data_IF_120928564181
#
_entry.id   IF_120928564181
#
_cell.length_a   1.000
_cell.length_b   1.000
_cell.length_c   1.000
_cell.angle_alpha   90.00
_cell.angle_beta   90.00
_cell.angle_gamma   90.00
#
_symmetry.space_group_name_H-M   'P 1'
#
loop_
_entity.id
_entity.type
_entity.pdbx_description
1 polymer ?
#
# COMPACT_ATOMS: atom_id res chain seq x y z
N UNK A 1 22.28 -14.44 25.71
CA UNK A 1 22.25 -13.52 24.73
C UNK A 1 21.99 -14.41 23.43
N UNK A 2 20.79 -14.00 22.51
CA UNK A 2 20.32 -14.38 21.56
C UNK A 2 21.65 -13.81 20.52
N UNK A 3 22.83 -14.71 19.98
CA UNK A 3 23.48 -13.70 18.72
C UNK A 3 22.53 -13.26 17.64
N UNK A 4 22.56 -11.90 17.70
CA UNK A 4 21.99 -11.11 16.61
C UNK A 4 21.87 -11.87 15.01
N UNK A 5 21.57 -11.91 14.27
CA UNK A 5 21.35 -12.61 13.37
C UNK A 5 21.54 -11.80 12.07
N UNK A 6 23.17 -12.04 11.55
CA UNK A 6 23.71 -11.26 10.55
C UNK A 6 22.25 -11.21 9.51
N UNK A 7 21.76 -9.99 9.31
CA UNK A 7 21.06 -10.03 8.23
C UNK A 7 21.60 -10.33 6.55
N UNK A 8 22.65 -9.59 6.37
CA UNK A 8 23.44 -10.06 5.23
C UNK A 8 23.53 -11.57 5.32
N UNK A 9 23.89 -12.33 5.85
CA UNK A 9 24.39 -14.00 5.98
C UNK A 9 22.91 -14.70 5.60
N UNK A 10 22.06 -14.21 6.38
CA UNK A 10 20.15 -14.37 6.21
C UNK A 10 19.87 -14.37 4.86
N UNK A 11 19.89 -13.56 4.21
CA UNK A 11 19.36 -12.85 2.82
C UNK A 11 19.98 -13.62 2.17
N UNK A 12 21.38 -13.73 2.14
CA UNK A 12 22.29 -14.14 0.47
C UNK A 12 22.56 -15.23 0.79
N UNK A 13 22.08 -16.45 2.00
CA UNK A 13 22.74 -17.77 2.07
C UNK A 13 21.87 -18.55 2.84
N UNK A 14 20.74 -17.93 3.37
CA UNK A 14 19.57 -19.00 4.21
C UNK A 14 18.57 -19.27 3.05
N UNK A 15 18.19 -20.85 3.15
CA UNK A 15 17.11 -21.33 2.34
C UNK A 15 16.12 -20.23 1.91
N UNK A 16 15.71 -20.14 0.52
CA UNK A 16 14.99 -18.92 0.25
C UNK A 16 13.61 -18.97 1.03
N UNK A 17 12.52 -20.07 0.83
CA UNK A 17 11.85 -20.63 1.33
C UNK A 17 11.49 -19.85 2.58
N UNK A 18 12.64 -20.20 3.60
CA UNK A 18 12.48 -19.77 4.92
C UNK A 18 12.65 -18.45 5.06
N UNK A 19 13.25 -17.47 4.02
CA UNK A 19 13.82 -16.24 4.06
C UNK A 19 12.41 -15.55 3.53
N UNK A 20 11.79 -15.44 3.36
CA UNK A 20 10.35 -15.33 2.51
C UNK A 20 9.58 -15.35 3.33
N UNK A 21 9.39 -16.51 3.88
CA UNK A 21 8.16 -16.05 4.70
C UNK A 21 8.32 -15.41 6.17
N UNK A 22 9.56 -15.32 6.77
CA UNK A 22 10.17 -14.99 7.90
C UNK A 22 9.75 -13.00 7.40
N UNK A 23 10.01 -12.56 6.24
CA UNK A 23 10.24 -11.64 5.88
C UNK A 23 8.40 -10.75 5.48
N UNK A 24 8.09 -12.18 4.81
CA UNK A 24 6.23 -11.87 4.54
C UNK A 24 5.43 -12.02 5.94
N UNK A 25 5.11 -12.98 6.23
CA UNK A 25 4.67 -13.10 7.06
C UNK A 25 4.40 -12.01 8.28
N UNK A 26 5.56 -11.00 8.97
CA UNK A 26 5.22 -9.90 9.66
C UNK A 26 4.40 -8.74 8.91
N UNK A 27 4.76 -8.89 7.48
CA UNK A 27 4.37 -7.15 6.32
C UNK A 27 3.14 -8.22 5.81
N UNK A 28 2.40 -8.94 5.70
CA UNK A 28 1.24 -9.51 5.64
C UNK A 28 0.80 -9.16 7.06
N UNK A 29 0.54 -9.34 8.23
CA UNK A 29 0.40 -8.81 9.09
C UNK A 29 -0.27 -7.70 9.09
N UNK A 30 0.85 -6.52 9.00
CA UNK A 30 0.67 -5.62 9.05
C UNK A 30 -0.24 -5.07 7.67
N UNK A 31 -0.31 -5.40 6.88
CA UNK A 31 -1.25 -4.70 5.96
C UNK A 31 -2.52 -5.42 6.26
N UNK A 32 -3.29 -6.51 7.10
CA UNK A 32 -4.31 -6.68 6.99
C UNK A 32 -4.65 -5.98 8.26
N UNK A 33 -3.82 -5.75 9.23
CA UNK A 33 -4.24 -5.13 10.56
C UNK A 33 -4.62 -3.62 9.98
N UNK A 34 -3.58 -3.30 9.30
CA UNK A 34 -4.33 -1.87 8.62
C UNK A 34 -5.40 -1.59 8.34
N UNK A 35 -5.92 -2.40 7.41
CA UNK A 35 -7.04 -2.57 6.70
C UNK A 35 -8.04 -2.96 7.61
N UNK A 36 -7.82 -3.79 8.37
CA UNK A 36 -9.32 -3.99 10.04
C UNK A 36 -9.08 -3.01 10.30
N UNK A 37 -8.25 -1.73 11.01
CA UNK A 37 -8.47 -0.25 11.61
C UNK A 37 -9.16 0.75 10.72
N UNK A 38 -8.87 0.65 9.29
CA UNK A 38 -9.38 1.63 8.50
C UNK A 38 -11.12 1.09 8.64
N UNK A 39 -11.17 0.11 9.13
CA UNK A 39 -12.78 -1.12 8.83
C UNK A 39 -13.04 -0.19 10.30
N UNK A 40 -12.33 -0.69 11.26
CA UNK A 40 -12.78 -0.33 12.79
C UNK A 40 -13.33 1.33 13.37
N UNK A 41 -12.32 2.10 12.17
CA UNK A 41 -12.16 3.79 11.92
C UNK A 41 -13.61 4.34 11.54
N UNK A 42 -13.95 3.64 10.47
CA UNK A 42 -15.49 3.72 9.68
C UNK A 42 -16.61 3.15 10.64
N UNK A 43 -16.30 2.20 11.59
CA UNK A 43 -17.62 1.82 12.05
C UNK A 43 -17.76 3.00 13.69
N UNK A 44 -16.85 3.26 13.96
CA UNK A 44 -16.75 3.81 15.51
C UNK A 44 -17.53 5.51 14.63
N UNK A 45 -17.06 5.92 13.44
CA UNK A 45 -17.45 7.05 12.88
C UNK A 45 -19.05 7.04 12.57
N UNK A 46 -18.95 5.63 12.30
CA UNK A 46 -20.52 5.55 11.52
C UNK A 46 -21.63 6.00 13.09
N UNK A 47 -21.30 5.79 13.92
CA UNK A 47 -22.18 5.94 14.98
C UNK A 47 -22.52 7.22 15.37
N UNK A 48 -21.56 8.32 15.37
CA UNK A 48 -21.18 9.43 15.01
C UNK A 48 -22.86 10.19 14.57
N UNK A 49 -22.77 10.45 13.47
CA UNK A 49 -23.74 10.74 12.57
C UNK A 49 -23.55 10.73 10.79
N UNK A 50 -24.63 11.07 10.15
CA UNK A 50 -23.92 10.62 8.40
C UNK A 50 -23.24 11.20 7.68
N UNK A 51 -22.93 13.06 8.53
CA UNK A 51 -21.84 14.19 8.13
C UNK A 51 -20.47 13.45 8.30
N UNK A 52 -21.06 13.22 9.24
CA UNK A 52 -19.12 13.06 10.03
C UNK A 52 -18.51 11.76 9.05
N UNK A 53 -19.00 10.89 8.85
CA UNK A 53 -18.71 9.28 7.61
C UNK A 53 -18.38 10.24 6.54
N UNK A 54 -19.10 10.99 5.76
CA UNK A 54 -19.07 11.76 4.62
C UNK A 54 -17.72 12.49 4.73
N UNK A 55 -17.36 13.21 5.49
CA UNK A 55 -16.49 14.01 6.20
C UNK A 55 -15.29 13.31 6.03
N UNK A 56 -15.11 12.45 6.55
CA UNK A 56 -13.98 11.34 6.72
C UNK A 56 -13.94 10.88 5.63
N UNK A 57 -15.04 10.09 4.62
CA UNK A 57 -15.11 9.99 3.13
C UNK A 57 -14.44 10.87 2.49
N UNK A 58 -14.60 12.14 2.42
CA UNK A 58 -13.95 13.57 1.52
C UNK A 58 -12.74 13.69 1.93
N UNK A 59 -12.12 13.44 2.90
CA UNK A 59 -10.57 13.39 3.98
C UNK A 59 -9.76 12.19 3.28
N UNK A 60 -10.50 11.62 3.48
CA UNK A 60 -9.43 9.98 2.93
C UNK A 60 -8.82 10.04 1.48
N UNK A 61 -9.30 10.88 0.62
CA UNK A 61 -8.48 11.12 -0.47
C UNK A 61 -7.00 12.22 0.12
N UNK A 62 -7.39 13.23 0.65
CA UNK A 62 -6.06 13.87 1.53
C UNK A 62 -4.85 13.16 1.86
N UNK A 63 -5.71 11.97 2.48
CA UNK A 63 -4.97 10.94 3.80
C UNK A 63 -3.98 9.87 2.65
N UNK A 64 -4.91 9.65 1.31
CA UNK A 64 -3.77 8.55 0.43
C UNK A 64 -3.01 9.50 -0.57
N UNK A 65 -2.72 10.35 -0.80
CA UNK A 65 -1.90 11.50 -1.05
C UNK A 65 -0.68 11.32 0.00
N UNK A 66 -1.22 11.59 1.52
CA UNK A 66 -0.15 11.84 2.20
C UNK A 66 0.84 10.38 2.63
N UNK A 67 -0.18 9.43 2.33
CA UNK A 67 0.51 8.20 2.37
C UNK A 67 1.39 7.48 0.78
N UNK A 68 0.44 8.13 0.18
CA UNK A 68 1.20 8.49 -1.30
C UNK A 68 2.88 8.39 -1.34
N UNK A 69 3.20 9.67 -0.25
CA UNK A 69 4.15 10.64 -0.28
C UNK A 69 5.02 9.44 0.28
N UNK A 70 4.83 9.37 1.46
CA UNK A 70 5.19 8.06 2.40
C UNK A 70 6.23 7.00 1.99
N UNK A 71 4.78 6.53 0.73
CA UNK A 71 5.15 5.01 0.02
C UNK A 71 6.67 5.50 -0.55
N UNK A 72 6.23 6.75 -1.48
CA UNK A 72 7.47 7.22 -2.18
C UNK A 72 8.95 7.44 -1.65
N UNK A 73 8.97 7.77 -0.44
CA UNK A 73 10.32 8.14 0.19
C UNK A 73 10.47 6.54 0.66
N UNK A 74 9.57 6.06 1.66
CA UNK A 74 9.62 4.81 2.07
C UNK A 74 10.66 3.82 0.86
N UNK A 75 9.78 3.68 -0.02
CA UNK A 75 10.19 2.50 -1.27
C UNK A 75 11.50 2.89 -2.31
N UNK A 76 11.16 4.42 -2.36
CA UNK A 76 12.74 5.24 -2.82
C UNK A 76 13.92 4.87 -2.31
N UNK A 77 13.97 5.23 -0.67
CA UNK A 77 15.25 4.78 0.08
C UNK A 77 15.27 3.67 0.14
N UNK A 78 14.36 2.44 0.70
CA UNK A 78 14.34 1.53 1.10
C UNK A 78 15.00 0.63 -0.39
N UNK A 79 14.49 0.57 -1.35
CA UNK A 79 15.13 -0.22 -2.34
C UNK A 79 16.61 0.15 -2.95
N UNK A 80 16.86 1.38 -2.46
CA UNK A 80 18.55 1.41 -2.91
C UNK A 80 19.26 1.36 -1.27
N UNK A 81 18.71 1.29 -0.14
CA UNK A 81 19.29 0.41 0.77
C UNK A 81 19.79 -1.06 0.54
N UNK A 82 18.38 -1.73 0.08
CA UNK A 82 18.89 -2.85 -0.05
C UNK A 82 19.86 -3.42 -0.64
N UNK A 83 19.80 -2.99 -1.87
CA UNK A 83 20.78 -2.74 -2.63
C UNK A 83 22.40 -2.47 -2.60
N UNK A 84 22.43 -1.61 -1.54
CA UNK A 84 23.37 -0.96 -1.36
C UNK A 84 24.12 -1.60 0.16
N UNK A 85 23.60 -2.58 1.09
CA UNK A 85 23.61 -3.45 1.70
C UNK A 85 23.89 -5.00 1.39
N UNK A 86 23.32 -5.10 0.08
CA UNK A 86 23.89 -6.59 -0.46
C UNK A 86 25.06 -6.14 -1.02
N UNK A 87 25.37 -5.13 -1.54
CA UNK A 87 26.62 -4.86 -2.18
C UNK A 87 27.75 -4.14 -1.18
N UNK A 88 27.68 -4.54 0.35
CA UNK A 88 28.46 -4.10 1.46
C UNK A 88 28.94 -2.94 1.69
N UNK A 89 27.94 -1.78 0.85
CA UNK A 89 28.64 0.00 0.98
C UNK A 89 27.02 0.45 1.91
N UNK A 90 27.67 0.35 3.39
CA UNK A 90 26.88 0.41 4.38
C UNK A 90 26.97 1.81 4.59
N UNK A 91 28.07 2.52 4.00
CA UNK A 91 27.85 4.31 4.51
C UNK A 91 26.95 4.85 3.40
N UNK A 92 27.03 4.30 2.20
CA UNK A 92 25.98 4.92 1.56
C UNK A 92 24.03 4.71 1.83
N UNK A 93 24.16 3.55 2.72
CA UNK A 93 22.73 2.92 2.75
C UNK A 93 22.49 3.82 4.36
N UNK A 94 23.62 4.62 4.91
CA UNK A 94 23.04 5.56 6.03
C UNK A 94 22.58 6.76 5.29
N UNK A 95 23.52 7.12 4.61
CA UNK A 95 23.15 8.64 4.39
C UNK A 95 21.49 8.40 3.35
N UNK A 96 21.29 7.66 2.54
CA UNK A 96 20.27 7.58 2.11
C UNK A 96 19.00 6.98 3.56
N UNK A 97 19.43 6.53 4.25
CA UNK A 97 18.35 6.40 5.20
C UNK A 97 18.00 7.82 6.02
N UNK A 98 18.77 8.57 6.26
CA UNK A 98 18.92 10.15 6.96
C UNK A 98 18.42 10.43 5.96
N UNK A 99 18.95 10.76 4.54
CA UNK A 99 18.21 11.86 3.89
C UNK A 99 16.53 11.13 3.38
N UNK A 100 16.31 9.75 2.99
CA UNK A 100 14.78 9.81 3.09
C UNK A 100 13.88 9.66 4.07
N UNK A 101 14.31 10.15 5.68
CA UNK A 101 13.92 10.46 6.56
C UNK A 101 13.57 11.56 6.78
N UNK A 102 14.48 12.72 6.60
CA UNK A 102 14.19 14.06 6.87
C UNK A 102 13.56 14.54 5.87
N UNK A 103 13.45 14.08 4.51
CA UNK A 103 12.72 14.49 2.98
C UNK A 103 11.58 14.19 3.29
N UNK A 104 11.53 13.14 3.93
CA UNK A 104 9.91 12.30 4.15
C UNK A 104 9.43 13.42 5.42
N UNK A 105 9.99 13.49 6.46
CA UNK A 105 9.35 14.97 7.42
C UNK A 105 9.14 16.19 6.43
N UNK A 106 10.23 16.54 5.75
CA UNK A 106 10.28 18.32 5.77
C UNK A 106 9.13 18.41 4.09
N UNK A 107 8.53 17.06 3.85
CA UNK A 107 7.59 17.09 2.77
C UNK A 107 6.36 16.94 3.45
N UNK A 108 5.92 15.74 4.49
CA UNK A 108 4.89 15.95 5.06
C UNK A 108 4.57 16.80 5.90
N UNK A 109 5.65 18.27 6.36
CA UNK A 109 5.42 19.11 6.95
C UNK A 109 5.26 20.34 5.84
N UNK A 110 5.33 19.99 4.89
CA UNK A 110 4.98 21.39 3.90
C UNK A 110 3.60 20.98 3.44
N UNK A 111 3.31 19.99 2.97
CA UNK A 111 1.99 19.47 3.35
C UNK A 111 1.11 19.74 3.90
N UNK A 112 1.32 19.70 5.58
CA UNK A 112 0.15 20.13 6.85
C UNK A 112 0.58 21.64 6.82
N UNK A 113 1.61 22.49 6.72
CA UNK A 113 1.27 23.79 6.06
C UNK A 113 0.88 24.16 5.39
N UNK A 114 0.57 23.63 4.00
CA UNK A 114 -0.30 24.12 2.76
C UNK A 114 -1.72 23.98 3.46
N UNK A 115 -1.56 22.52 3.52
CA UNK A 115 -2.86 22.19 4.12
C UNK A 115 -3.97 22.90 5.24
N UNK A 116 -3.15 23.49 5.93
CA UNK A 116 -3.47 24.46 7.22
C UNK A 116 -4.16 25.62 6.07
N UNK A 117 -2.58 26.15 5.44
CA UNK A 117 -3.34 27.70 4.97
C UNK A 117 -4.41 27.70 4.03
N UNK A 118 -4.88 26.90 3.21
CA UNK A 118 -5.77 26.40 2.48
C UNK A 118 -7.02 25.26 2.51
N UNK A 119 -7.22 25.22 4.08
CA UNK A 119 -8.14 24.39 4.36
C UNK A 119 -9.46 24.50 3.32
N UNK A 120 -10.04 25.66 3.95
CA UNK A 120 -11.19 26.00 3.39
C UNK A 120 -11.43 25.25 1.97
N UNK A 121 -10.49 25.92 1.42
CA UNK A 121 -10.37 25.20 -0.21
C UNK A 121 -10.12 23.93 -0.21
N UNK A 122 -9.17 23.92 0.55
CA UNK A 122 -8.96 22.48 0.04
C UNK A 122 -9.75 21.19 0.31
N UNK A 123 -11.14 21.60 1.08
CA UNK A 123 -12.58 20.57 1.85
C UNK A 123 -12.98 20.46 0.08
N UNK A 124 -13.22 22.10 -0.18
CA UNK A 124 -14.14 22.44 -0.97
C UNK A 124 -13.29 21.61 -2.45
N UNK A 125 -12.31 21.97 -3.04
CA UNK A 125 -11.27 20.89 -4.01
C UNK A 125 -11.58 19.13 -3.74
N UNK A 126 -11.97 18.59 -2.32
CA UNK A 126 -12.05 17.59 -2.45
C UNK A 126 -13.35 16.84 -2.39
N UNK A 127 -14.49 17.74 -2.50
CA UNK A 127 -16.03 17.55 -2.83
C UNK A 127 -16.51 17.52 -1.45
N UNK A 128 -16.22 18.72 -0.70
CA UNK A 128 -16.92 18.94 0.61
C UNK A 128 -18.09 19.54 0.49
N UNK A 129 -19.22 19.51 0.67
CA UNK A 129 -20.34 20.34 0.37
C UNK A 129 -21.23 20.95 1.35
N UNK A 130 -21.65 22.23 1.47
CA UNK A 130 -21.77 23.69 2.67
C UNK A 130 -21.99 22.74 4.03
N UNK A 131 -23.07 21.37 3.67
CA UNK A 131 -23.75 20.70 5.19
C UNK A 131 -22.64 19.81 5.79
N UNK A 132 -21.62 19.18 5.28
CA UNK A 132 -20.57 18.76 5.93
C UNK A 132 -19.30 19.54 5.97
N UNK A 133 -18.92 20.48 5.43
CA UNK A 133 -18.07 21.03 5.51
C UNK A 133 -17.50 21.63 6.71
N UNK A 134 -18.15 22.25 7.70
CA UNK A 134 -17.91 22.44 9.05
C UNK A 134 -16.56 20.59 9.54
N UNK A 135 -17.68 19.69 9.19
CA UNK A 135 -17.16 18.63 9.72
C UNK A 135 -16.15 17.98 9.01
N UNK A 136 -15.92 18.16 8.06
CA UNK A 136 -14.68 18.16 7.14
C UNK A 136 -13.11 18.79 7.56
N UNK A 137 -13.52 19.85 7.94
CA UNK A 137 -12.44 20.86 8.30
C UNK A 137 -12.04 20.80 9.55
N UNK A 138 -12.82 20.23 10.39
CA UNK A 138 -12.53 20.24 11.95
C UNK A 138 -11.57 18.37 12.03
N UNK A 139 -12.17 17.52 11.18
CA UNK A 139 -11.39 16.64 11.12
C UNK A 139 -10.34 16.47 10.07
N UNK A 140 -10.00 17.03 8.76
CA UNK A 140 -9.10 17.12 7.74
C UNK A 140 -7.72 18.03 8.70
N UNK A 141 -8.37 18.75 9.49
CA UNK A 141 -7.44 20.19 10.33
C UNK A 141 -6.50 19.51 10.74
N UNK A 142 -7.22 18.47 11.48
CA UNK A 142 -6.30 17.90 12.64
C UNK A 142 -5.09 16.58 12.26
N UNK A 143 -6.07 15.81 11.11
CA UNK A 143 -5.21 14.92 10.01
C UNK A 143 -4.29 15.27 9.82
N UNK A 144 -3.96 16.61 9.19
CA UNK A 144 -2.96 17.39 8.51
C UNK A 144 -1.74 17.63 9.72
N UNK A 145 -2.36 17.74 10.56
CA UNK A 145 -0.74 18.21 11.99
C UNK A 145 -0.29 16.89 11.83
N UNK A 146 -0.81 15.77 11.40
CA UNK A 146 -0.77 14.49 11.34
C UNK A 146 0.68 14.06 10.17
N UNK A 147 0.24 14.79 9.23
CA UNK A 147 0.93 14.77 7.88
C UNK A 147 2.34 14.28 7.97
N UNK A 148 3.25 14.56 8.64
CA UNK A 148 4.92 15.07 8.63
C UNK A 148 5.00 13.42 9.56
N UNK A 149 4.28 12.94 10.69
CA UNK A 149 4.39 11.65 11.26
C UNK A 149 3.74 10.57 10.78
N UNK A 150 2.91 10.49 9.67
CA UNK A 150 2.15 9.77 8.53
C UNK A 150 3.53 9.16 7.28
N UNK A 151 3.44 10.37 7.18
CA UNK A 151 4.60 10.34 6.19
C UNK A 151 5.92 9.64 6.30
N UNK A 152 6.39 10.03 7.93
CA UNK A 152 7.85 9.41 8.28
C UNK A 152 7.20 8.12 8.45
N UNK A 153 6.42 7.74 9.57
CA UNK A 153 6.20 6.43 9.65
C UNK A 153 5.90 5.28 9.01
N UNK A 154 5.78 5.56 7.45
CA UNK A 154 5.81 5.13 6.55
C UNK A 154 7.13 4.88 6.35
N UNK A 155 7.93 5.63 5.78
CA UNK A 155 9.51 5.95 5.38
C UNK A 155 10.13 5.00 6.37
N UNK A 156 10.22 5.08 7.96
CA UNK A 156 10.61 4.21 8.86
C UNK A 156 10.54 2.62 8.70
N UNK A 157 9.16 2.42 8.32
CA UNK A 157 8.97 0.98 7.99
C UNK A 157 9.16 0.49 7.21
N UNK A 158 9.35 1.07 6.11
CA UNK A 158 9.70 0.46 4.78
C UNK A 158 11.34 0.51 4.82
N UNK A 159 12.13 1.30 5.95
CA UNK A 159 13.48 1.40 6.07
C UNK A 159 13.98 0.42 6.69
N UNK A 160 13.11 -0.06 7.37
CA UNK A 160 13.76 -1.20 8.12
C UNK A 160 13.73 -2.59 7.77
N UNK A 161 12.33 -2.51 7.00
CA UNK A 161 12.28 -3.53 6.29
C UNK A 161 12.69 -3.87 5.22
N UNK A 162 13.65 -2.94 4.21
CA UNK A 162 14.08 -2.99 3.46
C UNK A 162 15.86 -3.40 4.16
N UNK A 163 16.23 -3.54 5.16
CA UNK A 163 16.82 -4.58 5.88
C UNK A 163 17.08 -5.51 6.05
N UNK A 164 15.82 -6.22 5.97
CA UNK A 164 15.77 -7.11 6.60
C UNK A 164 14.71 -7.48 7.94
N UNK A 165 15.17 -6.59 8.56
CA UNK A 165 13.88 -6.26 10.19
C UNK A 165 12.43 -5.96 10.35
N UNK A 166 11.78 -6.87 8.87
CA UNK A 166 10.25 -6.53 8.82
C UNK A 166 9.86 -6.65 10.54
N UNK A 167 10.40 -8.14 11.44
CA UNK A 167 9.72 -7.78 12.46
C UNK A 167 9.32 -6.49 13.29
N UNK A 168 10.27 -5.84 13.37
CA UNK A 168 10.82 -4.36 13.96
C UNK A 168 9.70 -3.42 13.17
N UNK A 169 9.55 -3.40 12.19
CA UNK A 169 8.32 -2.72 11.58
C UNK A 169 7.22 -2.74 11.34
N UNK A 170 6.56 -4.22 11.61
CA UNK A 170 5.52 -4.53 12.20
C UNK A 170 5.44 -3.77 13.37
N UNK A 171 5.93 -4.14 14.68
CA UNK A 171 5.80 -3.76 16.24
C UNK A 171 5.86 -2.13 16.00
N UNK A 172 6.50 -1.64 14.99
CA UNK A 172 5.80 -0.07 15.36
C UNK A 172 5.02 0.31 14.91
N UNK A 173 4.91 -0.48 13.69
CA UNK A 173 2.98 -0.15 13.24
C UNK A 173 1.97 -0.67 14.16
N UNK A 174 2.13 -1.89 14.23
CA UNK A 174 1.29 -2.37 15.29
C UNK A 174 1.04 -1.66 16.25
N UNK A 175 2.04 -0.83 17.05
CA UNK A 175 1.80 0.07 18.26
C UNK A 175 0.91 1.11 18.20
N UNK A 176 1.08 1.48 16.90
CA UNK A 176 0.11 2.76 16.53
C UNK A 176 -1.79 2.03 16.20
N UNK A 177 -1.68 1.34 15.74
CA UNK A 177 -3.09 0.78 15.29
C UNK A 177 -3.40 0.29 16.54
N UNK A 178 -2.80 -0.42 17.33
CA UNK A 178 -3.32 -0.72 18.65
C UNK A 178 -3.84 0.40 19.51
N UNK A 179 -2.79 1.22 19.35
CA UNK A 179 -3.48 2.52 20.70
C UNK A 179 -4.61 3.61 19.66
N UNK A 180 -4.82 3.31 18.48
CA UNK A 180 -5.97 3.99 17.84
C UNK A 180 -6.99 3.33 18.18
N UNK A 181 -7.26 1.98 17.94
CA UNK A 181 -8.26 0.98 18.40
C UNK A 181 -8.72 1.13 19.84
N UNK A 182 -7.90 1.46 20.81
CA UNK A 182 -8.18 1.69 22.23
C UNK A 182 -8.88 3.40 22.31
N UNK A 183 -8.01 4.66 21.78
CA UNK A 183 -8.30 5.39 21.76
C UNK A 183 -9.57 6.47 21.26
N UNK A 184 -10.04 5.54 19.76
CA UNK A 184 -11.09 5.81 18.99
C UNK A 184 -12.44 5.85 20.09
N UNK A 185 -12.83 4.48 20.32
CA UNK A 185 -13.99 4.41 20.97
C UNK A 185 -13.88 5.30 22.04
N UNK A 186 -12.65 5.44 22.95
CA UNK A 186 -12.52 6.43 24.08
C UNK A 186 -12.93 7.63 23.56
N UNK A 187 -12.67 8.20 22.91
CA UNK A 187 -12.69 10.07 22.63
C UNK A 187 -14.08 10.09 21.82
N UNK A 188 -14.38 8.84 20.90
CA UNK A 188 -15.60 9.28 20.72
C UNK A 188 -16.90 9.35 21.14
N UNK A 189 -16.80 7.89 21.75
CA UNK A 189 -18.22 7.51 23.05
C UNK A 189 -18.50 7.82 24.03
N UNK A 190 -16.92 7.53 25.24
CA UNK A 190 -17.14 8.06 26.31
C UNK A 190 -17.01 9.49 26.86
N UNK A 191 -15.95 10.19 25.93
CA UNK A 191 -15.81 11.61 26.15
C UNK A 191 -16.42 12.25 25.02
N UNK A 192 -17.32 11.59 24.01
CA UNK A 192 -18.40 12.29 23.49
C UNK A 192 -17.72 13.56 22.49
N UNK A 193 -16.26 13.37 22.16
CA UNK A 193 -15.86 14.68 21.33
C UNK A 193 -16.55 14.17 19.32
N UNK A 194 -17.00 13.12 19.23
CA UNK A 194 -17.50 12.87 17.87
C UNK A 194 -16.73 12.83 16.80
N UNK A 195 -16.72 13.64 15.50
CA UNK A 195 -15.64 13.52 14.35
C UNK A 195 -13.99 13.89 15.20
N UNK A 196 -14.73 15.02 16.04
CA UNK A 196 -12.48 15.33 16.60
C UNK A 196 -12.28 14.41 17.45
N UNK A 197 -13.05 13.78 18.16
CA UNK A 197 -12.48 12.39 18.52
C UNK A 197 -11.79 12.00 18.09
N UNK A 198 -12.59 11.40 16.46
CA UNK A 198 -11.82 10.63 15.64
C UNK A 198 -10.12 11.26 15.22
N UNK A 199 -10.46 12.21 15.03
CA UNK A 199 -9.56 12.77 14.21
C UNK A 199 -7.91 12.80 15.69
N UNK A 200 -8.18 13.31 16.76
CA UNK A 200 -7.06 13.91 17.70
C UNK A 200 -7.13 11.90 18.10
N UNK A 201 -7.67 10.93 18.17
CA UNK A 201 -7.17 9.49 18.28
C UNK A 201 -6.30 9.31 17.10
N UNK A 202 -6.52 9.65 15.48
CA UNK A 202 -5.76 9.29 14.80
C UNK A 202 -4.59 9.69 14.75
N UNK A 203 -4.48 11.46 15.46
CA UNK A 203 -2.88 12.24 15.23
C UNK A 203 -2.11 11.46 16.62
N UNK A 204 -3.09 10.70 17.44
CA UNK A 204 -2.08 10.66 18.71
C UNK A 204 -1.41 9.55 18.32
N UNK A 205 -2.23 8.92 17.57
CA UNK A 205 -1.91 7.05 17.28
C UNK A 205 -0.55 7.60 16.01
N UNK A 206 -0.56 8.20 15.16
CA UNK A 206 0.33 8.64 14.43
C UNK A 206 1.12 9.07 14.67
N UNK A 207 1.37 10.16 15.97
CA UNK A 207 2.48 10.30 16.82
C UNK A 207 3.23 9.46 17.38
N UNK A 208 2.94 8.23 17.97
CA UNK A 208 3.10 7.65 19.02
C UNK A 208 3.97 6.50 17.69
N UNK A 209 2.92 5.98 17.14
CA UNK A 209 3.60 4.96 15.74
C UNK A 209 4.82 5.57 15.42
N UNK A 210 4.88 6.78 14.82
CA UNK A 210 5.96 7.24 14.76
C UNK A 210 7.61 7.15 15.50
N UNK A 211 7.47 7.48 16.39
CA UNK A 211 7.81 7.69 18.08
C UNK A 211 8.48 6.05 18.07
N UNK A 212 7.00 5.24 18.16
CA UNK A 212 7.74 4.03 18.15
C UNK A 212 8.30 3.14 16.93
N UNK A 213 8.40 3.54 16.03
CA UNK A 213 9.37 3.09 14.69
C UNK A 213 10.81 3.93 14.50
N UNK A 214 10.88 5.02 15.30
CA UNK A 214 11.96 6.03 15.61
C UNK A 214 12.41 5.10 16.66
N UNK A 215 12.25 5.03 17.38
CA UNK A 215 13.07 4.07 18.72
C UNK A 215 13.13 2.61 18.27
N UNK A 216 12.27 1.79 17.20
CA UNK A 216 12.98 0.76 16.81
C UNK A 216 13.74 0.53 16.04
N UNK A 217 14.44 2.06 15.21
CA UNK A 217 15.72 1.87 14.71
C UNK A 217 16.98 1.70 15.03
N UNK A 218 16.81 1.88 16.52
CA UNK A 218 17.99 1.70 17.50
C UNK A 218 17.65 0.42 18.21
N UNK A 219 16.85 -0.99 17.45
CA UNK A 219 17.11 -1.58 18.31
C UNK A 219 17.36 -2.84 17.08
N UNK A 220 18.65 -4.15 16.89
CA UNK A 220 18.55 -5.07 16.59
C UNK A 220 19.98 -4.50 15.39
N UNK A 221 19.73 -4.75 14.43
CA UNK A 221 21.01 -4.34 13.57
C UNK A 221 20.76 -3.25 12.17
N UNK A 222 19.59 -2.44 12.75
CA UNK A 222 19.02 -1.22 12.25
C UNK A 222 19.92 -0.36 12.33
N UNK A 223 19.76 0.35 10.79
CA UNK A 223 21.25 1.50 10.64
C UNK A 223 19.97 2.65 11.43
N UNK A 224 20.98 3.27 12.16
CA UNK A 224 20.82 4.43 13.43
C UNK A 224 20.58 5.87 12.17
N UNK A 225 19.47 6.42 12.57
CA UNK A 225 19.13 7.81 11.94
C UNK A 225 20.23 8.48 12.43
N UNK A 226 21.34 9.61 11.94
CA UNK A 226 21.79 10.71 12.32
C UNK A 226 22.12 11.37 11.61
N UNK A 227 21.19 13.18 12.04
CA UNK A 227 21.33 13.84 11.18
C UNK A 227 22.41 14.00 10.22
N UNK A 228 23.58 14.05 10.49
CA UNK A 228 24.92 14.33 10.32
C UNK A 228 25.16 13.52 8.67
N UNK A 229 24.33 12.13 8.53
CA UNK A 229 24.25 11.42 7.36
C UNK A 229 23.70 12.30 6.22
N UNK A 230 22.78 13.53 6.83
CA UNK A 230 21.56 13.56 5.80
C UNK A 230 22.60 14.38 3.90
N UNK A 231 22.10 13.66 3.50
CA UNK A 231 22.67 14.25 2.31
C UNK A 231 22.08 14.63 0.92
N UNK A 232 21.60 15.74 1.05
CA UNK A 232 20.60 15.92 0.00
C UNK A 232 21.32 16.26 -1.81
N UNK A 233 21.90 15.30 -2.39
CA UNK A 233 22.50 15.50 -3.82
C UNK A 233 21.49 14.91 -5.22
N UNK A 234 21.46 15.36 -5.50
CA UNK A 234 20.98 15.08 -6.94
C UNK A 234 20.94 13.96 -7.09
N UNK A 235 21.67 13.31 -7.29
CA UNK A 235 21.54 11.52 -6.88
C UNK A 235 20.97 10.81 -6.10
N UNK A 236 21.30 10.83 -4.94
CA UNK A 236 20.42 10.55 -3.62
C UNK A 236 18.67 10.98 -4.15
N UNK A 237 18.43 12.22 -4.46
CA UNK A 237 17.14 12.57 -4.52
C UNK A 237 16.90 11.56 -6.14
N UNK A 238 17.29 11.78 -7.37
CA UNK A 238 17.24 10.62 -8.64
C UNK A 238 16.89 8.82 -7.63
N UNK A 239 17.49 8.56 -6.95
CA UNK A 239 17.18 7.04 -6.69
C UNK A 239 15.90 6.96 -5.64
N UNK A 240 15.39 7.89 -4.66
CA UNK A 240 14.28 8.17 -4.42
C UNK A 240 13.53 8.09 -5.21
N UNK A 241 13.17 8.78 -6.11
CA UNK A 241 12.50 9.50 -6.90
C UNK A 241 12.13 8.00 -8.44
N UNK A 242 13.37 7.66 -8.71
CA UNK A 242 13.30 6.40 -9.29
C UNK A 242 12.59 4.78 -8.43
N UNK A 243 13.44 4.77 -7.38
CA UNK A 243 12.72 3.56 -6.39
C UNK A 243 10.72 3.83 -6.37
N UNK A 244 10.78 5.32 -6.10
CA UNK A 244 9.35 5.45 -5.22
C UNK A 244 8.21 5.47 -6.30
N UNK A 245 8.43 6.04 -7.20
CA UNK A 245 7.24 6.65 -8.44
C UNK A 245 6.39 5.34 -8.88
N UNK A 246 6.72 3.83 -9.05
CA UNK A 246 6.08 3.18 -9.37
C UNK A 246 5.02 2.91 -7.90
N UNK A 247 5.30 3.27 -6.48
CA UNK A 247 4.65 2.94 -5.79
C UNK A 247 3.34 4.11 -5.35
N UNK A 248 3.66 5.56 -5.96
CA UNK A 248 3.17 6.43 -5.96
C UNK A 248 2.46 6.49 -7.62
N UNK A 249 2.62 5.89 -8.38
CA UNK A 249 1.70 5.87 -9.34
C UNK A 249 0.41 4.37 -9.18
N UNK A 250 0.98 3.49 -8.37
CA UNK A 250 0.33 2.27 -8.07
C UNK A 250 -0.97 2.94 -7.27
N UNK A 251 -0.77 3.77 -5.75
CA UNK A 251 -1.65 4.33 -4.93
C UNK A 251 -2.16 5.52 -6.09
N UNK A 252 -1.52 6.34 -6.17
CA UNK A 252 -2.68 7.30 -6.90
C UNK A 252 -3.74 6.92 -8.01
N UNK A 253 -3.19 6.14 -9.09
CA UNK A 253 -4.15 5.26 -10.00
C UNK A 253 -5.04 4.41 -9.01
N UNK A 254 -5.16 3.69 -8.31
CA UNK A 254 -5.79 2.89 -7.48
C UNK A 254 -6.91 3.86 -7.01
N UNK A 255 -6.47 4.88 -6.38
CA UNK A 255 -7.96 5.97 -6.17
C UNK A 255 -8.42 6.31 -6.77
N UNK A 256 -7.79 6.41 -8.10
CA UNK A 256 -8.43 7.41 -9.50
C UNK A 256 -9.32 5.96 -9.94
N UNK A 257 -9.09 5.27 -10.11
CA UNK A 257 -10.03 3.89 -10.94
C UNK A 257 -11.30 3.54 -9.47
N UNK A 258 -10.96 3.74 -8.59
CA UNK A 258 -12.02 3.35 -7.67
C UNK A 258 -13.16 4.79 -8.09
N UNK A 259 -13.06 5.72 -7.81
CA UNK A 259 -13.82 6.49 -7.89
C UNK A 259 -14.23 6.70 -9.11
N UNK A 260 -13.71 6.21 -10.77
CA UNK A 260 -14.03 6.28 -12.08
C UNK A 260 -15.14 5.13 -12.16
N UNK A 261 -14.88 4.13 -10.98
CA UNK A 261 -15.80 2.60 -11.02
C UNK A 261 -17.10 3.12 -10.56
N UNK A 262 -16.89 3.71 -9.32
CA UNK A 262 -18.07 4.53 -8.42
C UNK A 262 -18.93 5.17 -9.62
N UNK A 263 -18.58 6.06 -10.26
CA UNK A 263 -19.11 6.68 -10.94
C UNK A 263 -20.06 5.91 -12.20
N UNK A 264 -19.19 5.29 -12.77
CA UNK A 264 -19.21 4.30 -14.01
C UNK A 264 -20.81 3.26 -13.33
N UNK A 265 -20.59 2.85 -12.33
CA UNK A 265 -21.21 2.08 -11.26
C UNK A 265 -22.94 2.66 -11.47
N UNK A 266 -22.54 4.30 -10.74
CA UNK A 266 -23.72 4.91 -10.47
C UNK A 266 -24.68 5.31 -11.42
N UNK A 267 -24.33 4.96 -12.44
CA UNK A 267 -25.45 4.93 -14.02
C UNK A 267 -26.06 3.91 -13.54
N UNK A 268 -26.13 2.89 -13.09
CA UNK A 268 -27.32 1.42 -12.87
C UNK A 268 -27.62 1.76 -11.61
N UNK A 269 -27.83 2.42 -10.95
CA UNK A 269 -28.92 2.97 -9.18
C UNK A 269 -27.48 2.55 -8.60
N UNK A 270 -27.96 2.53 -7.24
CA UNK A 270 -27.62 2.38 -5.97
C UNK A 270 -26.47 0.98 -5.35
N UNK A 271 -27.58 0.16 -6.18
CA UNK A 271 -27.36 -1.17 -5.56
C UNK A 271 -26.18 -1.63 -6.35
N UNK A 272 -25.81 -1.26 -7.57
CA UNK A 272 -25.25 -1.36 -8.19
C UNK A 272 -23.47 -0.69 -7.48
N UNK A 273 -24.19 0.77 -7.33
CA UNK A 273 -22.61 0.94 -6.04
C UNK A 273 -22.21 0.11 -5.12
N UNK A 274 -23.15 -0.28 -4.34
CA UNK A 274 -23.16 -0.87 -3.01
C UNK A 274 -22.33 -2.05 -3.76
N UNK A 275 -22.68 -2.89 -4.69
CA UNK A 275 -22.50 -4.15 -4.87
C UNK A 275 -20.91 -4.04 -5.31
N UNK A 276 -20.58 -3.25 -6.46
CA UNK A 276 -19.14 -2.91 -6.67
C UNK A 276 -18.13 -2.80 -5.57
N UNK A 277 -18.82 -1.94 -4.62
CA UNK A 277 -18.10 -1.58 -3.48
C UNK A 277 -17.60 -2.40 -2.52
N UNK A 278 -18.60 -3.55 -2.48
CA UNK A 278 -18.18 -4.62 -1.09
C UNK A 278 -17.32 -5.38 -2.13
N UNK A 279 -17.20 -5.96 -3.50
CA UNK A 279 -16.19 -6.81 -4.27
C UNK A 279 -14.85 -6.10 -4.11
N UNK A 280 -15.08 -4.86 -4.14
CA UNK A 280 -13.71 -3.99 -3.68
C UNK A 280 -12.70 -4.64 -3.29
N UNK A 281 -13.47 -4.00 -1.85
CA UNK A 281 -13.41 -4.51 -0.33
C UNK A 281 -12.77 -5.73 -0.46
N UNK A 282 -13.44 -7.34 -1.04
CA UNK A 282 -13.46 -8.48 -0.59
C UNK A 282 -11.67 -8.53 -1.43
N UNK A 283 -11.77 -7.79 -2.95
CA UNK A 283 -10.69 -7.91 -3.76
C UNK A 283 -9.19 -7.52 -2.84
N UNK A 284 -9.80 -6.30 -2.05
CA UNK A 284 -8.52 -5.85 -1.34
C UNK A 284 -7.60 -5.83 -0.18
N UNK A 285 -8.77 -6.67 0.53
CA UNK A 285 -7.95 -8.26 1.44
C UNK A 285 -7.42 -8.94 0.91
N UNK A 286 -7.41 -9.18 0.09
CA UNK A 286 -7.18 -10.21 -0.68
C UNK A 286 -5.76 -10.05 -1.55
N UNK A 287 -5.84 -8.90 -2.22
CA UNK A 287 -4.48 -7.91 -2.31
C UNK A 287 -3.94 -7.72 -1.11
N UNK A 288 -3.77 -7.29 -0.50
CA UNK A 288 -3.14 -7.10 0.90
C UNK A 288 -2.36 -8.37 1.11
N UNK A 289 -2.38 -9.16 1.22
CA UNK A 289 -1.50 -10.85 1.60
C UNK A 289 -0.58 -10.49 0.41
N UNK A 290 -0.94 -10.42 -1.25
CA UNK A 290 -0.02 -10.35 -1.62
C UNK A 290 0.99 -9.34 -2.17
N UNK A 291 0.61 -8.22 -1.80
CA UNK A 291 1.23 -7.12 -1.43
C UNK A 291 2.67 -7.01 -0.15
N UNK A 292 1.79 -8.19 0.53
CA UNK A 292 2.55 -8.16 1.67
C UNK A 292 3.26 -9.57 1.19
N UNK A 293 3.39 -10.18 0.83
CA UNK A 293 4.36 -11.58 0.21
C UNK A 293 5.45 -10.83 -0.57
N UNK A 294 4.57 -10.17 -1.93
CA UNK A 294 5.89 -8.82 -2.44
C UNK A 294 6.83 -8.01 -1.71
N UNK A 295 6.16 -7.25 -0.48
CA UNK A 295 7.02 -6.55 0.07
C UNK A 295 7.93 -7.61 1.36
N UNK A 296 7.92 -8.65 1.57
CA UNK A 296 8.76 -9.39 2.13
C UNK A 296 9.84 -10.34 0.91
N UNK A 297 9.51 -10.19 -0.04
CA UNK A 297 10.53 -10.65 -0.98
C UNK A 297 11.59 -9.56 -1.58
N UNK A 298 11.05 -7.57 -1.48
CA UNK A 298 11.90 -7.13 -1.73
C UNK A 298 13.30 -6.84 -1.50
N UNK A 299 13.22 -6.84 0.36
CA UNK A 299 14.55 -7.03 0.96
C UNK A 299 15.58 -8.39 0.41
N UNK A 300 14.98 -9.30 0.37
CA UNK A 300 16.08 -10.58 -0.47
C UNK A 300 16.80 -10.04 -2.03
N UNK A 301 15.04 -9.53 -2.73
CA UNK A 301 15.32 -9.46 -3.59
C UNK A 301 16.76 -8.31 -3.61
N UNK A 302 16.66 -7.43 -3.38
CA UNK A 302 17.77 -5.91 -2.91
C UNK A 302 18.83 -6.31 -2.94
N UNK A 303 18.52 -7.22 -1.71
CA UNK A 303 20.29 -7.73 -1.26
C UNK A 303 20.95 -8.82 -2.15
N UNK A 304 20.28 -9.61 -2.45
CA UNK A 304 20.94 -10.71 -3.89
C UNK A 304 21.05 -9.60 -4.93
N UNK A 305 20.44 -8.91 -5.43
CA UNK A 305 20.97 -8.13 -6.62
C UNK A 305 21.82 -6.96 -6.24
N UNK A 306 22.00 -6.92 -4.94
CA UNK A 306 23.13 -5.50 -4.34
C UNK A 306 24.65 -7.01 -4.64
N UNK A 307 24.66 -8.11 -4.12
CA UNK A 307 25.64 -8.65 -3.88
C UNK A 307 26.28 -9.49 -5.23
N UNK A 308 25.25 -9.49 -6.93
CA UNK A 308 25.58 -9.97 -7.67
C UNK A 308 24.76 -11.84 -8.01
N UNK A 309 23.66 -12.04 -6.70
CA UNK A 309 23.66 -13.19 -6.71
C UNK A 309 21.97 -13.11 -7.65
N UNK A 310 22.30 -13.02 -8.94
CA UNK A 310 20.67 -12.96 -9.65
C UNK A 310 20.00 -14.65 -9.69
N UNK A 311 20.61 -15.85 -10.02
CA UNK A 311 20.01 -16.60 -9.87
C UNK A 311 18.87 -16.80 -8.73
N UNK A 312 19.78 -16.42 -7.41
CA UNK A 312 18.59 -16.38 -6.18
C UNK A 312 17.71 -15.37 -6.20
N UNK A 313 17.85 -14.11 -6.77
CA UNK A 313 16.41 -13.29 -7.12
C UNK A 313 15.62 -13.97 -7.75
N UNK A 314 15.93 -14.61 -9.14
CA UNK A 314 15.33 -15.55 -9.75
C UNK A 314 14.61 -16.50 -8.85
N UNK A 315 15.05 -17.53 -7.87
CA UNK A 315 14.41 -18.29 -7.27
C UNK A 315 13.39 -17.79 -6.23
N UNK A 316 13.51 -16.93 -5.68
CA UNK A 316 12.68 -16.57 -4.65
C UNK A 316 11.64 -15.28 -5.40
N UNK A 317 11.77 -15.23 -6.91
CA UNK A 317 10.88 -14.58 -7.14
C UNK A 317 9.69 -15.47 -7.68
N UNK A 318 10.03 -16.41 -8.28
CA UNK A 318 9.39 -17.85 -8.89
C UNK A 318 8.49 -18.42 -7.88
N UNK A 319 9.67 -18.46 -6.66
CA UNK A 319 9.27 -19.17 -5.34
C UNK A 319 7.57 -18.20 -4.97
N UNK A 320 7.68 -17.06 -4.64
CA UNK A 320 6.75 -15.82 -4.36
C UNK A 320 5.31 -16.03 -5.70
N UNK A 321 5.94 -15.94 -6.46
CA UNK A 321 4.80 -16.21 -7.58
C UNK A 321 3.95 -17.77 -7.28
N UNK A 322 4.95 -18.71 -7.58
CA UNK A 322 3.75 -20.01 -6.75
C UNK A 322 3.25 -19.41 -6.02
N UNK A 323 3.66 -19.65 -4.39
CA UNK A 323 2.79 -19.26 -3.24
C UNK A 323 1.77 -18.21 -3.25
N UNK A 324 2.24 -17.13 -4.34
CA UNK A 324 0.82 -16.44 -4.20
C UNK A 324 -0.04 -16.82 -5.12
N UNK A 325 -0.33 -17.30 -6.66
CA UNK A 325 -1.00 -17.89 -7.22
C UNK A 325 -1.87 -18.85 -6.39
N UNK A 326 -0.91 -19.75 -5.78
CA UNK A 326 -1.79 -20.82 -5.42
C UNK A 326 -2.88 -20.55 -4.11
N UNK A 327 -2.21 -19.12 -3.22
CA UNK A 327 -2.71 -18.77 -2.34
C UNK A 327 -4.18 -18.27 -3.11
N UNK A 328 -3.89 -17.03 -4.00
CA UNK A 328 -5.19 -16.67 -5.05
C UNK A 328 -6.06 -17.40 -5.51
N UNK A 329 -5.41 -18.39 -5.94
CA UNK A 329 -6.65 -19.45 -6.82
C UNK A 329 -7.48 -20.65 -5.67
N UNK A 330 -6.85 -20.58 -4.44
CA UNK A 330 -7.75 -20.68 -3.83
C UNK A 330 -8.66 -19.81 -3.34
N UNK A 331 -8.38 -18.48 -2.96
CA UNK A 331 -9.57 -17.84 -2.62
C UNK A 331 -10.21 -17.71 -3.97
N UNK A 332 -10.03 -17.48 -4.80
CA UNK A 332 -10.63 -17.23 -6.29
C UNK A 332 -11.97 -18.65 -6.44
N UNK A 333 -11.31 -20.03 -5.87
CA UNK A 333 -12.20 -21.08 -5.95
C UNK A 333 -13.28 -20.75 -4.64
N UNK A 334 -13.12 -20.16 -3.75
CA UNK A 334 -13.92 -19.99 -2.33
C UNK A 334 -14.87 -19.00 -2.66
N UNK A 335 -14.54 -17.82 -3.37
CA UNK A 335 -14.85 -16.57 -4.00
C UNK A 335 -16.36 -17.20 -4.82
N UNK A 336 -15.85 -18.00 -5.66
CA UNK A 336 -16.67 -18.15 -6.81
C UNK A 336 -17.70 -19.17 -6.69
N UNK A 337 -17.02 -19.87 -5.58
CA UNK A 337 -18.72 -20.63 -5.15
C UNK A 337 -19.17 -20.43 -4.52
N UNK A 338 -18.85 -19.56 -3.55
CA UNK A 338 -19.64 -18.62 -2.38
C UNK A 338 -19.50 -17.31 -2.50
N UNK A 339 -19.83 -17.10 -3.75
CA UNK A 339 -20.23 -15.58 -4.23
C UNK A 339 -21.61 -14.59 -3.85
N UNK A 340 -22.52 -15.50 -3.69
CA UNK A 340 -23.63 -14.64 -3.11
C UNK A 340 -24.46 -14.83 -1.45
N UNK A 341 -23.66 -15.95 -0.63
CA UNK A 341 -23.03 -15.89 0.46
C UNK A 341 -21.92 -14.90 1.18
N UNK A 342 -20.96 -15.08 0.21
CA UNK A 342 -20.03 -13.86 0.89
C UNK A 342 -20.54 -12.39 0.44
N UNK A 343 -21.35 -11.88 -0.46
CA UNK A 343 -21.68 -10.63 -0.41
C UNK A 343 -23.07 -10.17 0.39
N UNK A 344 -24.42 -11.63 0.98
CA UNK A 344 -25.15 -11.65 1.66
C UNK A 344 -25.05 -11.20 3.07
N UNK A 345 -23.16 -11.71 3.57
CA UNK A 345 -22.64 -11.01 4.45
C UNK A 345 -22.55 -9.72 5.08
N UNK A 346 -22.10 -9.12 4.06
CA UNK A 346 -21.90 -7.63 3.81
C UNK A 346 -23.09 -6.78 3.71
N UNK A 347 -24.72 -7.51 3.26
CA UNK A 347 -25.47 -6.51 2.76
C UNK A 347 -26.75 -7.71 2.43
N UNK A 348 -27.54 -7.92 3.31
CA UNK A 348 -28.56 -8.60 2.81
C UNK A 348 -29.58 -7.86 2.52
N UNK A 349 -29.33 -7.36 1.03
CA UNK A 349 -30.31 -6.90 -0.03
C UNK A 349 -30.33 -7.61 -1.38
N UNK A 350 -31.73 -8.28 -2.03
CA UNK A 350 -31.53 -8.95 -3.08
C UNK A 350 -31.02 -8.33 -4.62
N UNK A 351 -31.30 -7.24 -4.75
CA UNK A 351 -30.50 -6.36 -5.76
C UNK A 351 -28.91 -6.20 -5.93
N UNK A 352 -28.35 -5.87 -4.67
CA UNK A 352 -26.88 -5.53 -4.26
C UNK A 352 -26.27 -7.49 -3.84
N UNK A 353 -27.00 -7.84 -3.59
CA UNK A 353 -26.42 -9.67 -3.76
C UNK A 353 -26.22 -10.06 -5.61
N UNK A 354 -27.34 -9.70 -6.26
CA UNK A 354 -27.33 -10.17 -7.73
C UNK A 354 -26.33 -9.24 -8.46
N UNK A 355 -26.57 -8.19 -8.32
CA UNK A 355 -24.91 -7.28 -8.73
C UNK A 355 -23.07 -7.84 -8.38
N UNK A 356 -23.58 -8.18 -6.89
CA UNK A 356 -21.87 -8.32 -6.05
C UNK A 356 -21.43 -9.70 -6.42
N UNK A 357 -22.42 -10.51 -6.46
CA UNK A 357 -22.15 -11.97 -6.39
C UNK A 357 -21.57 -12.16 -8.59
N UNK A 358 -22.19 -11.26 -9.30
CA UNK A 358 -21.50 -11.91 -10.59
C UNK A 358 -20.14 -10.55 -10.53
N UNK A 359 -20.35 -9.45 -10.29
CA UNK A 359 -18.96 -8.97 -9.71
C UNK A 359 -17.47 -9.60 -9.37
N UNK A 360 -18.35 -10.09 -8.30
CA UNK A 360 -17.25 -10.88 -7.75
C UNK A 360 -16.99 -12.12 -8.88
N UNK A 361 -17.63 -13.10 -9.25
CA UNK A 361 -17.36 -14.10 -9.90
C UNK A 361 -16.65 -14.13 -11.12
N UNK A 362 -16.46 -12.54 -11.51
CA UNK A 362 -16.04 -12.00 -13.01
C UNK A 362 -14.16 -11.47 -11.91
N UNK A 363 -14.44 -10.68 -11.24
CA UNK A 363 -12.73 -10.86 -10.39
C UNK A 363 -12.26 -11.81 -9.90
N UNK A 364 -12.82 -13.08 -9.10
CA UNK A 364 -12.03 -14.01 -8.83
C UNK A 364 -11.07 -14.94 -9.98
N UNK A 365 -12.08 -15.10 -11.05
CA UNK A 365 -11.41 -15.21 -12.47
C UNK A 365 -9.68 -14.61 -12.64
N UNK A 366 -9.46 -13.34 -12.36
CA UNK A 366 -8.59 -12.81 -12.49
C UNK A 366 -7.50 -13.06 -11.35
N UNK A 367 -7.83 -13.32 -10.48
CA UNK A 367 -7.11 -13.34 -8.59
C UNK A 367 -5.63 -14.60 -9.22
N UNK A 368 -5.60 -15.51 -9.51
CA UNK A 368 -4.28 -16.15 -10.03
C UNK A 368 -3.73 -15.33 -11.01
N UNK A 369 -4.06 -14.15 -11.61
CA UNK A 369 -2.76 -13.84 -12.45
C UNK A 369 -1.83 -12.46 -11.51
N UNK A 370 -3.06 -11.73 -10.35
CA UNK A 370 -2.43 -10.35 -9.58
C UNK A 370 -1.09 -10.92 -8.60
N UNK A 371 -0.79 -11.91 -8.80
CA UNK A 371 0.61 -12.77 -8.07
C UNK A 371 1.53 -12.06 -8.84
N UNK A 372 1.75 -12.31 -10.04
CA UNK A 372 2.70 -12.03 -10.95
C UNK A 372 2.88 -10.40 -11.52
N UNK A 373 2.03 -9.98 -11.28
CA UNK A 373 1.28 -8.23 -11.78
C UNK A 373 2.38 -7.76 -10.65
N UNK A 374 1.68 -8.36 -9.29
CA UNK A 374 2.18 -7.60 -8.06
C UNK A 374 4.10 -7.84 -8.06
N UNK A 375 4.52 -9.23 -8.26
CA UNK A 375 5.76 -9.16 -8.22
C UNK A 375 6.53 -9.01 -9.19
N UNK A 376 5.92 -8.66 -10.23
CA UNK A 376 6.89 -7.83 -11.40
C UNK A 376 7.18 -6.51 -11.07
N UNK A 377 6.19 -6.04 -10.77
CA UNK A 377 6.36 -4.47 -10.47
C UNK A 377 7.34 -4.02 -9.48
N UNK A 378 7.29 -4.88 -7.90
CA UNK A 378 8.05 -5.16 -7.24
C UNK A 378 9.76 -5.95 -7.25
N UNK A 379 9.71 -6.67 -8.10
CA UNK A 379 10.84 -6.64 -9.08
C UNK A 379 11.71 -5.65 -9.99
N UNK A 380 10.84 -5.21 -10.78
CA UNK A 380 11.29 -4.21 -11.68
C UNK A 380 12.06 -2.60 -10.65
N UNK A 381 10.63 -2.43 -9.90
CA UNK A 381 11.32 -1.48 -8.76
C UNK A 381 12.78 -1.63 -7.85
N UNK A 382 12.60 -2.82 -7.46
CA UNK A 382 14.12 -2.90 -6.59
C UNK A 382 15.08 -2.98 -7.60
N UNK A 383 15.21 -4.17 -8.49
CA UNK A 383 16.44 -3.68 -9.56
C UNK A 383 16.59 -2.28 -10.22
N UNK A 384 16.39 -1.29 -9.67
CA UNK A 384 16.64 0.11 -10.30
C UNK A 384 15.91 -0.02 -11.93
N UNK A 385 14.84 0.08 -12.20
CA UNK A 385 14.60 -0.29 -13.60
C UNK A 385 12.77 0.56 -13.75
N UNK A 386 13.11 1.92 -13.34
CA UNK A 386 11.35 2.66 -12.82
C UNK A 386 10.28 2.55 -14.06
N UNK A 387 10.99 3.01 -15.41
CA UNK A 387 10.14 2.66 -16.33
C UNK A 387 8.94 1.95 -16.74
N UNK A 388 9.73 0.79 -16.29
CA UNK A 388 9.48 -0.60 -16.27
C UNK A 388 8.26 -0.86 -15.10
N UNK A 389 8.97 -0.67 -14.03
CA UNK A 389 7.90 -0.60 -12.51
C UNK A 389 6.71 0.13 -13.10
N UNK A 390 6.62 1.71 -13.41
CA UNK A 390 5.45 2.64 -13.68
C UNK A 390 4.98 1.99 -14.49
N UNK A 391 4.86 0.91 -15.65
CA UNK A 391 4.21 0.53 -16.78
C UNK A 391 3.56 -0.25 -16.36
N UNK A 392 3.96 -1.06 -15.38
CA UNK A 392 2.98 -2.17 -14.45
C UNK A 392 2.16 -1.74 -13.35
N UNK A 393 3.08 -0.70 -13.05
CA UNK A 393 2.12 -0.23 -11.52
C UNK A 393 0.76 0.45 -12.22
N UNK A 394 0.90 1.33 -13.41
CA UNK A 394 0.07 1.64 -14.13
C UNK A 394 -0.97 0.72 -14.85
N UNK A 395 -0.60 0.18 -15.49
CA UNK A 395 -1.08 -1.42 -16.21
C UNK A 395 -2.41 -1.57 -15.47
N UNK A 396 -2.51 -2.16 -14.59
CA UNK A 396 -4.17 -2.71 -13.96
C UNK A 396 -5.14 -1.84 -13.09
N UNK A 397 -4.62 -0.41 -12.70
CA UNK A 397 -5.43 0.73 -12.31
C UNK A 397 -6.23 1.93 -13.31
N UNK A 398 -4.69 2.09 -14.11
CA UNK A 398 -4.60 2.90 -15.27
C UNK A 398 -4.64 2.68 -16.40
N UNK A 399 -3.55 2.63 -16.97
CA UNK A 399 -3.52 2.00 -18.24
C UNK A 399 -4.78 1.22 -19.71
N UNK A 400 -5.14 0.17 -18.51
CA UNK A 400 -5.89 -0.66 -19.23
C UNK A 400 -7.37 -0.48 -18.30
N UNK A 401 -7.76 -0.01 -17.03
CA UNK A 401 -8.52 -0.29 -16.42
C UNK A 401 -9.98 1.30 -16.95
N UNK A 402 -9.15 2.19 -16.98
CA UNK A 402 -9.69 3.37 -17.45
C UNK A 402 -10.44 3.33 -18.06
N UNK A 403 -9.25 3.11 -19.62
CA UNK A 403 -10.39 2.81 -20.98
C UNK A 403 -11.70 1.74 -20.63
N UNK A 404 -10.96 0.73 -20.25
CA UNK A 404 -12.36 -0.40 -20.24
C UNK A 404 -13.30 -0.24 -19.52
N UNK A 405 -13.30 0.52 -18.58
CA UNK A 405 -14.35 0.69 -17.81
C UNK A 405 -15.58 2.20 -18.45
N UNK A 406 -14.88 2.67 -19.69
CA UNK A 406 -15.63 3.33 -20.34
C UNK A 406 -16.28 2.45 -21.52
N UNK A 407 -15.56 1.65 -22.14
CA UNK A 407 -15.81 0.90 -23.44
C UNK A 407 -16.60 -0.26 -23.17
N UNK A 408 -16.48 -1.05 -22.31
CA UNK A 408 -16.97 -2.17 -21.64
C UNK A 408 -18.73 -1.78 -21.06
N UNK A 409 -18.81 -0.94 -20.70
CA UNK A 409 -20.51 -0.59 -20.00
C UNK A 409 -21.06 0.10 -21.72
N UNK A 410 -20.55 0.20 -22.30
CA UNK A 410 -21.13 0.51 -24.33
C UNK A 410 -22.02 -0.66 -24.35
N UNK A 411 -21.08 -1.65 -24.47
CA UNK A 411 -21.33 -2.69 -25.23
C UNK A 411 -21.71 -4.15 -24.58
N UNK A 412 -22.19 -3.43 -23.50
CA UNK A 412 -22.66 -4.99 -22.04
C UNK A 412 -22.94 -4.14 -21.14
N UNK A 413 -22.99 -3.02 -21.09
CA UNK A 413 -24.24 -2.62 -19.79
C UNK A 413 -23.73 -2.97 -18.43
N UNK A 414 -24.42 -2.84 -17.31
CA UNK A 414 -23.65 -3.56 -15.72
C UNK A 414 -22.69 -4.39 -16.19
N UNK A 415 -22.81 -5.21 -16.63
CA UNK A 415 -21.90 -6.56 -17.03
C UNK A 415 -21.09 -5.69 -17.10
N UNK A 416 -20.54 -5.10 -18.41
CA UNK A 416 -19.39 -4.45 -18.50
C UNK A 416 -18.47 -3.80 -17.41
N UNK A 417 -19.15 -3.66 -16.25
CA UNK A 417 -18.50 -2.52 -15.31
C UNK A 417 -18.05 -3.68 -14.42
N UNK A 418 -18.97 -4.82 -14.17
CA UNK A 418 -18.60 -5.53 -13.37
C UNK A 418 -17.32 -6.69 -13.65
N UNK A 419 -17.24 -6.97 -14.96
CA UNK A 419 -16.02 -7.40 -15.46
C UNK A 419 -15.04 -7.05 -16.02
N UNK A 420 -14.84 -5.41 -15.91
CA UNK A 420 -14.13 -4.58 -16.22
C UNK A 420 -12.59 -4.65 -15.63
N UNK A 421 -12.81 -5.05 -14.34
CA UNK A 421 -11.04 -4.87 -13.43
C UNK A 421 -10.88 -6.48 -13.66
N UNK A 422 -11.68 -7.44 -13.78
CA UNK A 422 -11.16 -9.30 -14.45
C UNK A 422 -9.98 -8.79 -15.43
N UNK A 423 -10.57 -8.45 -16.54
CA UNK A 423 -9.94 -8.11 -18.34
C UNK A 423 -9.11 -7.02 -18.26
N UNK A 424 -9.08 -5.64 -16.98
CA UNK A 424 -7.89 -5.04 -16.86
C UNK A 424 -6.67 -5.59 -16.20
N UNK A 425 -6.86 -6.64 -15.62
CA UNK A 425 -6.00 -7.58 -14.86
C UNK A 425 -5.38 -8.92 -15.88
N UNK A 426 -6.24 -9.19 -16.71
CA UNK A 426 -5.91 -9.94 -17.38
C UNK A 426 -4.80 -9.24 -18.87
N UNK A 427 -5.23 -8.30 -19.02
CA UNK A 427 -4.02 -7.46 -20.03
C UNK A 427 -3.04 -7.19 -18.99
N UNK A 428 -2.70 -6.38 -18.06
CA UNK A 428 -1.38 -6.27 -17.30
C UNK A 428 -0.81 -7.55 -16.76
N UNK A 429 -1.35 -8.53 -16.60
CA UNK A 429 -0.66 -10.08 -16.47
C UNK A 429 -0.06 -10.13 -18.23
N UNK A 430 -1.00 -10.03 -19.30
CA UNK A 430 -0.10 -10.19 -20.21
C UNK A 430 1.44 -9.36 -20.77
N UNK A 431 1.47 -7.91 -19.97
CA UNK A 431 2.14 -6.94 -20.32
C UNK A 431 3.44 -7.36 -18.82
N UNK A 432 2.76 -8.09 -17.73
CA UNK A 432 3.57 -8.24 -16.91
C UNK A 432 4.79 -9.39 -17.02
N UNK A 433 4.30 -10.49 -17.80
CA UNK A 433 4.63 -12.12 -18.22
C UNK A 433 5.99 -11.15 -19.23
N UNK A 434 5.84 -10.46 -20.16
CA UNK A 434 7.29 -9.81 -21.06
C UNK A 434 8.73 -9.49 -20.24
N UNK A 435 7.74 -8.05 -19.38
CA UNK A 435 8.80 -7.55 -18.52
C UNK A 435 9.43 -8.31 -17.65
N UNK A 436 9.17 -9.40 -17.33
CA UNK A 436 9.81 -10.38 -15.40
C UNK A 436 10.59 -10.59 -16.45
N UNK A 437 10.52 -11.52 -17.77
CA UNK A 437 11.09 -12.02 -18.50
C UNK A 437 12.72 -11.44 -19.13
N UNK A 438 12.19 -9.89 -19.42
CA UNK A 438 13.21 -8.73 -20.14
C UNK A 438 13.94 -8.76 -18.79
N UNK A 439 13.87 -8.88 -17.72
CA UNK A 439 14.53 -8.54 -16.48
C UNK A 439 15.63 -9.42 -16.05
N UNK A 440 15.44 -11.13 -16.26
CA UNK A 440 16.22 -12.37 -16.24
C UNK A 440 17.11 -12.40 -16.96
N UNK A 441 16.82 -11.25 -18.60
CA UNK A 441 17.85 -11.77 -19.74
C UNK A 441 18.74 -11.09 -18.78
N UNK A 442 18.59 -9.39 -18.77
CA UNK A 442 19.09 -8.07 -18.50
C UNK A 442 19.84 -8.89 -17.38
N UNK A 443 19.77 -9.62 -16.29
CA UNK A 443 20.53 -10.16 -15.11
C UNK A 443 21.48 -11.21 -16.01
N UNK A 444 21.04 -11.95 -16.57
CA UNK A 444 22.05 -12.98 -17.17
C UNK A 444 23.47 -12.51 -18.26
N UNK A 445 23.01 -11.37 -18.59
CA UNK A 445 23.85 -10.32 -19.72
C UNK A 445 25.11 -10.30 -18.44
N UNK A 446 24.85 -9.23 -17.17
CA UNK A 446 25.69 -9.03 -15.92
C UNK A 446 26.42 -9.84 -15.75
N UNK A 447 26.05 -11.26 -15.64
CA UNK A 447 26.80 -12.24 -15.00
C UNK A 447 28.15 -12.71 -16.22
N UNK A 448 27.85 -12.52 -17.39
CA UNK A 448 28.49 -12.47 -18.43
C UNK A 448 29.86 -11.48 -18.31
#
# INVERSE_FOLDING_TARGET
MKKSRDNYTFLTHAPVHRVIFTMAIPTIISMLSTSMYNLADTYFVGSINTQSVAAVGVSFAMMSVIQAVGFLYGHGSGNYISRMLGAKEVEKAKKMAATGFILSFLTGLFIAILGQLFLTPLCILLGSTPTIQPYTERYLGIILLGAPFMTTSLTLNNLMRFQGNTMYAMKGIMSGVLLNLILAPLLILYFAMGITGAAIATLISQCFGCAMLFWMTHKGENIRIHLHNFTPTRAYFKEIIFGGTPSLSRQGLGSIATLVLNVAAGAYGDAAIAGMSIVTRISFFTYAVVIGLGQGFQPLCGFCYGAKLYDRVKEAFFFCIKCGTVFLAICAVFGFLFSEPIIELFRDDASVVAVGSVALKWQVISFPLIATIVLTNMLMQTIRKPVRANIVAAARSGLFFIPLIFILPHFFGLLGVEMCQAWADICSFLVAVPIAWSAFRDMKFQQR
#
